data_IF_677298927740
#
_entry.id   IF_677298927740
#
_cell.length_a   1.000
_cell.length_b   1.000
_cell.length_c   1.000
_cell.angle_alpha   90.00
_cell.angle_beta   90.00
_cell.angle_gamma   90.00
#
_symmetry.space_group_name_H-M   'P 1'
#
loop_
_entity.id
_entity.type
_entity.pdbx_description
1 polymer ?
#
# COMPACT_ATOMS: atom_id res chain seq x y z
N UNK A 1 10.77 -2.60 -14.31
CA UNK A 1 11.65 -2.18 -13.03
C UNK A 1 10.82 -2.93 -11.84
N UNK A 2 11.43 -3.94 -11.22
CA UNK A 2 10.54 -5.09 -10.00
C UNK A 2 10.21 -4.37 -9.18
N UNK A 3 8.56 -4.07 -8.83
CA UNK A 3 7.64 -3.54 -7.40
C UNK A 3 8.30 -4.98 -6.57
N UNK A 4 8.71 -5.79 -6.47
CA UNK A 4 9.29 -6.95 -5.89
C UNK A 4 9.25 -6.27 -4.07
N UNK A 5 10.14 -5.53 -3.72
CA UNK A 5 10.16 -4.63 -2.73
C UNK A 5 9.19 -3.95 -1.85
N UNK A 6 7.88 -3.77 -2.72
CA UNK A 6 6.77 -3.25 -2.42
C UNK A 6 5.77 -4.16 -1.77
N UNK A 7 5.76 -5.55 -2.91
CA UNK A 7 4.99 -6.45 -2.90
C UNK A 7 5.68 -7.51 -1.36
N UNK A 8 6.43 -7.43 -1.59
CA UNK A 8 7.39 -7.77 0.29
C UNK A 8 7.03 -6.99 1.19
N UNK A 9 6.70 -5.73 1.15
CA UNK A 9 6.52 -4.78 2.15
C UNK A 9 4.68 -5.05 3.07
N UNK A 10 4.14 -4.93 1.02
CA UNK A 10 2.85 -5.43 1.37
C UNK A 10 2.17 -6.40 2.33
N UNK A 11 3.12 -7.52 1.61
CA UNK A 11 2.56 -8.85 2.46
C UNK A 11 2.73 -9.02 3.80
N UNK A 12 4.04 -8.26 4.21
CA UNK A 12 4.48 -8.09 5.76
C UNK A 12 3.27 -7.39 6.37
N UNK A 13 2.73 -6.09 5.96
CA UNK A 13 1.66 -5.38 6.63
C UNK A 13 0.24 -6.73 6.77
N UNK A 14 0.27 -6.81 5.11
CA UNK A 14 -1.37 -7.57 5.46
C UNK A 14 -0.86 -9.32 6.37
N UNK A 15 0.21 -10.06 6.44
CA UNK A 15 0.21 -10.45 7.68
C UNK A 15 0.46 -10.23 8.90
N UNK A 16 0.48 -9.43 9.51
CA UNK A 16 1.19 -8.74 10.97
C UNK A 16 -0.45 -8.36 11.20
N UNK A 17 -1.43 -7.44 9.85
CA UNK A 17 -2.51 -6.89 10.41
C UNK A 17 -3.53 -7.87 10.34
N UNK A 18 -3.59 -8.96 10.04
CA UNK A 18 -4.51 -10.15 10.23
C UNK A 18 -5.46 -9.65 8.58
N UNK A 19 -5.43 -8.85 7.99
CA UNK A 19 -6.09 -8.25 7.00
C UNK A 19 -5.82 -9.36 6.17
N UNK A 20 -7.56 -10.17 5.43
CA UNK A 20 -7.54 -11.03 4.57
C UNK A 20 -8.17 -10.29 3.53
N UNK A 21 -7.43 -9.42 2.96
CA UNK A 21 -7.45 -8.22 1.59
C UNK A 21 -6.58 -8.68 0.39
N UNK A 22 -7.58 -9.34 -0.95
CA UNK A 22 -6.78 -9.46 -1.83
C UNK A 22 -6.50 -8.91 -3.02
N UNK A 23 -5.90 -8.40 -3.32
CA UNK A 23 -5.59 -6.59 -4.40
C UNK A 23 -5.53 -7.10 -5.69
N UNK A 24 -5.92 -6.69 -6.68
CA UNK A 24 -5.52 -6.92 -7.75
C UNK A 24 -4.18 -5.84 -8.25
N UNK A 25 -4.05 -6.38 -9.10
CA UNK A 25 -2.14 -5.65 -10.34
C UNK A 25 -2.66 -4.21 -9.83
N UNK A 26 -3.81 -3.44 -10.56
CA UNK A 26 -4.34 -2.47 -10.87
C UNK A 26 -4.36 -1.64 -9.14
N UNK A 27 -5.00 -2.31 -8.24
CA UNK A 27 -4.85 -2.23 -6.94
C UNK A 27 -3.49 -1.69 -6.21
N UNK A 28 -2.77 -2.52 -6.67
CA UNK A 28 -1.10 -2.54 -5.75
C UNK A 28 -0.23 -1.60 -6.91
N UNK A 29 -0.67 -1.20 -7.94
CA UNK A 29 -0.17 -0.51 -8.93
C UNK A 29 -0.84 1.16 -8.43
N UNK A 30 -2.07 1.35 -7.86
CA UNK A 30 -2.64 2.24 -7.32
C UNK A 30 -2.54 2.68 -6.27
N UNK A 31 -2.13 1.51 -5.14
CA UNK A 31 -1.55 1.95 -3.98
C UNK A 31 0.07 2.35 -3.84
N UNK A 32 0.74 1.33 -4.46
CA UNK A 32 2.34 2.12 -4.66
C UNK A 32 2.25 3.61 -5.47
N UNK A 33 1.40 3.65 -6.38
CA UNK A 33 1.96 5.44 -7.34
C UNK A 33 1.19 6.10 -5.86
N UNK A 34 -0.01 5.68 -5.06
CA UNK A 34 -0.37 6.59 -3.61
C UNK A 34 0.76 6.71 -2.42
N UNK A 35 1.26 5.65 -2.30
CA UNK A 35 2.21 5.80 -1.43
C UNK A 35 3.61 6.59 -1.53
N UNK A 36 4.09 6.26 -2.92
CA UNK A 36 5.07 7.33 -3.38
C UNK A 36 5.02 8.68 -3.61
N UNK A 37 3.41 8.94 -3.82
CA UNK A 37 3.55 10.10 -3.72
C UNK A 37 3.32 10.85 -2.63
N UNK A 38 2.45 10.27 -1.56
CA UNK A 38 2.47 10.43 -0.05
C UNK A 38 3.68 10.89 0.43
N UNK A 39 4.83 9.71 0.34
CA UNK A 39 6.02 9.73 0.81
C UNK A 39 7.22 11.20 0.00
N UNK A 40 6.84 12.21 -1.00
CA UNK A 40 7.54 12.40 -1.82
C UNK A 40 8.98 11.78 -2.84
N UNK A 41 8.42 10.21 -3.40
CA UNK A 41 8.99 9.55 -3.36
C UNK A 41 9.13 9.21 -5.02
N UNK A 42 7.68 10.29 -5.95
CA UNK A 42 7.57 10.28 -7.36
C UNK A 42 8.67 11.17 -7.73
N UNK A 43 8.98 10.32 -9.25
CA UNK A 43 9.90 11.28 -9.79
C UNK A 43 11.67 11.21 -9.74
N UNK A 44 11.88 10.24 -8.38
CA UNK A 44 13.26 9.95 -7.96
C UNK A 44 14.25 9.06 -8.97
N UNK A 45 15.17 8.84 -9.03
CA UNK A 45 15.41 8.12 -10.27
C UNK A 45 16.20 6.47 -9.44
N UNK A 46 15.55 6.59 -7.84
CA UNK A 46 16.09 5.15 -6.93
C UNK A 46 14.80 5.04 -5.82
N UNK A 47 13.41 5.54 -6.50
CA UNK A 47 12.62 4.96 -5.48
C UNK A 47 12.35 3.72 -5.29
N UNK A 48 12.98 2.40 -5.55
CA UNK A 48 12.68 1.44 -4.93
C UNK A 48 13.88 1.44 -3.92
N UNK A 49 15.57 1.68 -3.66
CA UNK A 49 16.01 2.32 -2.71
C UNK A 49 15.73 3.45 -1.95
N UNK A 50 15.26 4.27 -1.94
CA UNK A 50 14.67 5.10 -1.40
C UNK A 50 13.63 4.50 -0.42
N UNK A 51 12.57 4.01 -1.39
CA UNK A 51 11.37 3.16 -0.05
C UNK A 51 11.81 1.57 0.20
N UNK A 52 13.41 1.05 0.24
CA UNK A 52 13.85 0.18 0.85
C UNK A 52 14.18 0.36 2.08
N UNK A 53 15.06 1.44 2.25
CA UNK A 53 16.12 2.91 3.03
C UNK A 53 14.60 2.99 4.49
N UNK A 54 13.29 3.65 3.31
CA UNK A 54 12.35 4.25 4.35
C UNK A 54 11.60 2.82 5.56
N UNK A 55 12.00 1.83 4.65
CA UNK A 55 11.33 0.55 5.38
C UNK A 55 12.60 -0.16 6.25
N UNK A 56 13.98 0.13 6.05
CA UNK A 56 14.24 -0.30 7.59
C UNK A 56 14.32 0.72 8.44
N UNK A 57 14.34 1.89 8.17
CA UNK A 57 14.56 2.70 9.15
C UNK A 57 12.50 2.11 10.44
N UNK A 58 13.04 2.34 11.29
CA UNK A 58 11.78 1.82 12.22
C UNK A 58 10.57 2.89 12.24
N UNK A 59 10.97 4.26 12.28
CA UNK A 59 10.02 5.15 12.60
C UNK A 59 9.23 5.43 11.22
N UNK A 60 10.03 5.23 10.01
CA UNK A 60 9.41 5.64 8.49
C UNK A 60 8.57 4.32 8.49
N UNK A 61 8.89 3.13 9.34
CA UNK A 61 8.22 1.34 8.74
C UNK A 61 7.18 1.48 9.24
N UNK A 62 6.81 2.54 10.39
CA UNK A 62 5.22 2.70 11.11
C UNK A 62 4.56 3.83 10.22
N UNK A 63 5.36 4.88 10.07
CA UNK A 63 4.20 5.17 8.88
C UNK A 63 3.79 5.06 7.55
N UNK A 64 4.78 4.44 7.29
CA UNK A 64 4.61 3.14 5.88
C UNK A 64 3.24 2.21 6.28
N UNK A 65 3.71 1.36 7.26
CA UNK A 65 2.04 0.31 7.46
C UNK A 65 1.17 1.28 8.11
N UNK A 66 0.69 2.42 9.11
CA UNK A 66 0.00 2.82 8.92
C UNK A 66 -0.90 3.51 8.14
N UNK A 67 -0.04 4.21 6.56
CA UNK A 67 -0.54 4.55 5.39
C UNK A 67 -1.22 3.36 4.95
N UNK A 68 -0.76 2.29 4.70
CA UNK A 68 -1.19 1.05 3.95
C UNK A 68 -2.24 0.51 4.53
N UNK A 69 -2.23 0.48 5.95
CA UNK A 69 -3.48 0.08 6.77
C UNK A 69 -4.42 1.28 6.46
N UNK A 70 -4.25 2.60 6.59
CA UNK A 70 -5.61 3.30 6.43
C UNK A 70 -5.97 3.36 4.93
N UNK A 71 -5.29 3.06 3.85
CA UNK A 71 -5.30 3.07 2.21
C UNK A 71 -6.53 1.74 1.91
N UNK A 72 -6.20 0.48 2.88
CA UNK A 72 -6.52 -0.50 3.28
C UNK A 72 -8.38 -0.56 3.51
N UNK A 73 -7.88 0.15 5.04
CA UNK A 73 -9.39 0.27 5.70
C UNK A 73 -10.37 1.52 4.96
N UNK A 74 -9.95 2.33 4.06
CA UNK A 74 -10.32 3.02 2.95
C UNK A 74 -11.35 1.97 1.88
N UNK A 75 -10.67 1.39 1.49
CA UNK A 75 -10.71 -0.13 0.50
C UNK A 75 -11.91 -0.53 0.80
N UNK A 76 -12.27 -1.16 2.52
CA UNK A 76 -12.46 -2.28 2.58
C UNK A 76 -13.87 -1.60 2.94
N UNK A 77 -14.13 -0.30 3.40
CA UNK A 77 -15.11 0.61 3.59
C UNK A 77 -15.81 0.89 2.37
N UNK A 78 -14.97 1.27 1.36
CA UNK A 78 -15.61 1.31 -0.12
C UNK A 78 -16.50 -0.08 -1.01
N UNK A 79 -15.96 -1.00 -0.88
CA UNK A 79 -16.24 -2.35 -1.14
C UNK A 79 -17.11 -2.45 -0.54
N UNK A 80 -17.98 -2.19 1.20
CA UNK A 80 -18.67 -2.78 1.72
C UNK A 80 -19.72 -1.57 1.57
N UNK A 81 -19.20 -0.04 0.99
CA UNK A 81 -20.29 0.79 1.03
C UNK A 81 -20.99 1.22 -0.55
N UNK A 82 -20.14 0.28 -1.41
CA UNK A 82 -20.30 -0.02 -2.68
C UNK A 82 -21.19 -0.96 -3.34
N UNK A 83 -21.40 -1.91 -2.01
CA UNK A 83 -22.23 -3.49 -2.54
C UNK A 83 -23.32 -2.65 -2.06
N UNK A 84 -23.64 -1.31 -1.81
CA UNK A 84 -25.57 -1.11 -2.02
C UNK A 84 -25.69 -0.40 -3.27
N UNK A 85 -25.35 -0.31 -3.69
CA UNK A 85 -25.54 -0.02 -5.35
C UNK A 85 -25.36 -0.88 -6.84
N UNK A 86 -25.53 -1.92 -6.86
CA UNK A 86 -25.09 -2.57 -7.73
C UNK A 86 -25.59 -3.98 -8.16
N UNK A 87 -27.29 -4.09 -7.20
CA UNK A 87 -28.38 -4.88 -7.92
C UNK A 87 -29.31 -4.65 -7.87
N UNK A 88 -29.38 -4.00 -9.12
CA UNK A 88 -31.34 -3.80 -10.09
C UNK A 88 -30.73 -4.77 -11.33
#
# INVERSE_FOLDING_TARGET
MSKVIFTLLLNDVLSRSGLRVKLSEFEKNQLYGELLNHFGLVGGLNVCEALERAWQDPYVKGKIEDFILAWLGRKVRKVRGEYRTGII
#
